data_IF_390550564427
#
_entry.id   IF_390550564427
#
_cell.length_a   1.000
_cell.length_b   1.000
_cell.length_c   1.000
_cell.angle_alpha   90.00
_cell.angle_beta   90.00
_cell.angle_gamma   90.00
#
_symmetry.space_group_name_H-M   'P 1'
#
loop_
_entity.id
_entity.type
_entity.pdbx_description
1 polymer ?
#
# COMPACT_ATOMS: atom_id res chain seq x y z
N UNK A 1 28.26 15.53 -19.62
CA UNK A 1 26.95 15.66 -18.25
C UNK A 1 26.82 14.44 -17.80
N UNK A 2 27.34 13.69 -16.49
CA UNK A 2 27.11 12.31 -15.85
C UNK A 2 25.52 12.50 -15.85
N UNK A 3 24.86 11.57 -16.40
CA UNK A 3 23.69 11.25 -15.85
C UNK A 3 23.46 9.99 -14.75
N UNK A 4 23.72 10.39 -13.33
CA UNK A 4 23.69 9.23 -12.66
C UNK A 4 21.95 9.11 -12.54
N UNK A 5 21.63 7.75 -13.16
CA UNK A 5 20.66 7.48 -12.90
C UNK A 5 20.42 7.00 -11.34
N UNK A 6 19.30 7.58 -10.19
CA UNK A 6 19.75 7.25 -9.15
C UNK A 6 18.41 6.64 -9.11
N UNK A 7 18.46 5.14 -8.48
CA UNK A 7 17.37 5.09 -7.21
C UNK A 7 16.38 5.47 -6.94
N UNK A 8 17.08 6.01 -5.32
CA UNK A 8 16.30 6.97 -4.67
C UNK A 8 17.70 8.01 -4.13
N UNK A 9 16.68 8.81 -3.71
CA UNK A 9 17.63 9.84 -2.93
C UNK A 9 17.15 9.80 -1.03
N UNK A 10 17.90 10.26 -0.28
CA UNK A 10 17.57 10.40 1.02
C UNK A 10 18.48 11.69 1.57
N UNK A 11 17.16 12.70 1.84
CA UNK A 11 18.25 13.90 1.93
C UNK A 11 17.64 14.71 3.60
N UNK A 12 18.55 15.50 3.57
CA UNK A 12 17.63 16.79 4.57
C UNK A 12 16.77 17.49 4.25
N UNK A 13 15.06 17.68 5.08
CA UNK A 13 14.96 18.97 4.64
C UNK A 13 15.05 20.07 4.75
N UNK A 14 15.97 20.58 5.56
CA UNK A 14 17.06 22.20 5.42
C UNK A 14 18.66 22.15 4.96
N UNK A 15 18.96 22.58 3.91
CA UNK A 15 20.20 22.35 3.25
C UNK A 15 20.43 24.02 3.35
N UNK A 16 21.38 24.16 3.07
CA UNK A 16 22.25 25.34 1.99
C UNK A 16 21.95 25.70 0.56
N UNK A 17 21.37 26.38 0.32
CA UNK A 17 21.19 27.34 -1.37
C UNK A 17 19.96 26.55 -1.84
N UNK A 18 19.44 25.39 -1.16
CA UNK A 18 18.18 24.80 -1.65
C UNK A 18 17.62 23.39 -0.18
N UNK A 19 16.37 23.84 -0.57
CA UNK A 19 15.91 22.39 0.77
C UNK A 19 15.33 21.46 -0.06
N UNK A 20 15.09 20.44 0.84
CA UNK A 20 14.52 19.11 0.50
C UNK A 20 13.26 18.85 -0.26
N UNK A 21 12.51 20.23 -0.04
CA UNK A 21 11.30 19.90 -0.50
C UNK A 21 11.20 20.77 -1.65
N UNK A 22 12.18 21.90 -2.01
CA UNK A 22 12.08 22.79 -3.55
C UNK A 22 13.24 21.47 -4.52
N UNK A 23 14.21 20.81 -3.87
CA UNK A 23 14.63 19.62 -4.45
C UNK A 23 13.85 18.84 -5.23
N UNK A 24 12.73 18.33 -4.05
CA UNK A 24 11.69 17.09 -4.79
C UNK A 24 10.69 17.93 -6.11
N UNK A 25 10.32 19.32 -5.84
CA UNK A 25 9.73 20.29 -6.76
C UNK A 25 10.19 20.10 -7.92
N UNK A 26 11.50 20.76 -7.93
CA UNK A 26 12.69 20.33 -9.28
C UNK A 26 12.69 19.07 -10.09
N UNK A 27 12.91 18.10 -9.24
CA UNK A 27 12.54 17.25 -9.66
C UNK A 27 11.60 16.54 -10.39
N UNK A 28 10.83 16.71 -9.28
CA UNK A 28 8.85 16.36 -10.26
C UNK A 28 9.10 17.32 -12.16
N UNK A 29 9.58 18.55 -11.73
CA UNK A 29 9.63 19.49 -12.61
C UNK A 29 9.97 18.67 -13.84
N UNK A 30 11.47 18.16 -13.64
CA UNK A 30 12.09 17.50 -14.70
C UNK A 30 11.07 16.29 -15.02
N UNK A 31 10.32 15.69 -14.62
CA UNK A 31 9.92 14.51 -15.00
C UNK A 31 9.84 13.62 -14.69
N UNK A 32 11.07 13.55 -13.54
CA UNK A 32 12.04 12.39 -13.21
C UNK A 32 11.01 12.07 -11.76
N UNK A 33 10.82 10.82 -11.28
CA UNK A 33 10.27 10.04 -10.39
C UNK A 33 11.16 9.24 -9.34
N UNK A 34 12.44 9.59 -9.35
CA UNK A 34 12.70 9.00 -8.71
C UNK A 34 12.34 8.69 -7.08
N UNK A 35 12.81 8.23 -6.54
CA UNK A 35 11.75 7.88 -4.89
C UNK A 35 13.06 8.53 -3.53
N UNK A 36 11.90 9.30 -2.92
CA UNK A 36 12.88 10.22 -2.05
C UNK A 36 12.31 9.77 -0.79
N UNK A 37 13.18 9.67 0.59
CA UNK A 37 12.87 9.93 1.72
C UNK A 37 13.94 11.25 2.25
N UNK A 38 12.65 12.22 2.95
CA UNK A 38 13.30 13.52 3.54
C UNK A 38 13.12 13.09 4.86
N UNK A 39 14.55 13.24 5.79
CA UNK A 39 14.58 13.72 6.97
C UNK A 39 14.71 15.04 7.52
N UNK A 40 14.00 15.27 8.56
CA UNK A 40 13.71 16.54 9.46
C UNK A 40 13.60 16.53 11.08
N UNK A 41 14.87 17.61 11.33
CA UNK A 41 14.47 18.01 12.87
C UNK A 41 13.19 18.97 12.82
N UNK A 42 12.34 18.75 12.10
CA UNK A 42 11.54 20.05 12.29
C UNK A 42 9.87 19.86 11.98
N UNK A 43 8.88 19.50 12.85
CA UNK A 43 7.88 18.76 13.50
C UNK A 43 6.72 20.02 11.97
N UNK A 44 6.91 20.55 11.28
CA UNK A 44 6.20 21.05 10.61
C UNK A 44 4.97 20.64 9.90
N UNK A 45 3.66 20.70 10.41
CA UNK A 45 2.43 20.13 9.15
C UNK A 45 2.81 20.45 8.22
N UNK A 46 2.76 21.69 7.38
CA UNK A 46 3.45 22.27 6.41
C UNK A 46 3.98 21.57 5.28
N UNK A 47 5.12 21.18 5.61
CA UNK A 47 6.56 20.51 5.04
C UNK A 47 6.10 18.74 4.99
N UNK A 48 5.43 18.41 5.91
CA UNK A 48 4.54 17.10 6.14
C UNK A 48 3.64 17.06 4.70
N UNK A 49 2.94 17.69 4.67
CA UNK A 49 1.68 18.19 3.50
C UNK A 49 2.42 18.30 2.18
N UNK A 50 3.42 19.10 2.05
CA UNK A 50 4.40 19.44 0.91
C UNK A 50 5.44 17.86 0.21
N UNK A 51 6.07 17.35 1.08
CA UNK A 51 6.40 15.75 1.16
C UNK A 51 5.12 14.85 0.50
N UNK A 52 4.21 14.96 1.13
CA UNK A 52 3.14 13.76 0.39
C UNK A 52 2.45 14.03 -0.57
N UNK A 53 2.60 15.77 -1.11
CA UNK A 53 1.99 16.53 -2.51
C UNK A 53 2.79 15.58 -3.58
N UNK A 54 4.27 16.14 -3.15
CA UNK A 54 5.39 15.57 -4.33
C UNK A 54 5.55 14.16 -4.27
N UNK A 55 4.93 13.20 -3.79
CA UNK A 55 5.14 11.69 -4.06
C UNK A 55 6.33 11.32 -2.80
N UNK A 56 7.22 12.24 -1.95
CA UNK A 56 8.10 11.40 -1.06
C UNK A 56 7.75 10.04 -0.69
N UNK A 57 8.74 9.00 -0.51
CA UNK A 57 7.98 7.56 -0.01
C UNK A 57 8.19 7.92 1.32
N UNK A 58 8.82 8.54 2.15
CA UNK A 58 8.87 8.51 3.30
C UNK A 58 9.33 10.33 4.07
N UNK A 59 8.98 10.31 5.38
CA UNK A 59 9.84 11.59 6.26
C UNK A 59 9.59 11.20 7.58
N UNK A 60 11.05 11.29 7.76
CA UNK A 60 11.54 10.60 8.98
C UNK A 60 11.57 12.31 10.02
N UNK A 61 11.55 12.36 11.29
CA UNK A 61 11.48 13.15 12.37
C UNK A 61 12.87 12.53 12.90
N UNK A 62 13.88 13.64 13.07
CA UNK A 62 15.57 13.53 13.54
C UNK A 62 14.98 13.80 15.49
N UNK A 63 15.39 13.08 16.69
CA UNK A 63 16.13 12.05 16.58
C UNK A 63 15.16 11.08 15.99
N UNK A 64 15.14 9.70 14.93
CA UNK A 64 15.00 8.82 14.76
C UNK A 64 15.58 7.61 15.55
N UNK A 65 14.43 6.43 15.51
CA UNK A 65 14.70 5.71 16.45
C UNK A 65 15.85 4.53 15.33
N UNK A 66 16.49 3.62 15.92
CA UNK A 66 17.34 2.04 15.07
C UNK A 66 16.17 1.97 14.54
N UNK A 67 16.10 1.96 13.53
CA UNK A 67 15.46 0.82 12.12
C UNK A 67 14.38 1.43 11.79
N UNK A 68 13.95 2.75 12.39
CA UNK A 68 13.25 3.72 11.10
C UNK A 68 13.93 4.41 9.66
N UNK A 69 15.44 4.28 9.83
CA UNK A 69 15.91 4.80 8.28
C UNK A 69 15.82 3.04 7.80
N UNK A 70 16.16 1.92 8.39
CA UNK A 70 15.94 0.77 7.48
C UNK A 70 14.79 0.60 6.95
N UNK A 71 13.52 0.73 8.00
CA UNK A 71 12.16 0.38 6.81
C UNK A 71 11.66 1.46 6.03
N UNK A 72 12.02 2.94 6.55
CA UNK A 72 11.84 3.71 5.27
C UNK A 72 12.73 3.44 3.48
N UNK A 73 13.94 2.97 4.03
CA UNK A 73 14.57 2.39 2.74
C UNK A 73 14.20 0.97 2.43
N UNK A 74 13.25 0.24 3.04
CA UNK A 74 13.00 -1.50 2.66
C UNK A 74 11.79 -0.53 1.55
N UNK A 75 10.91 0.20 2.33
CA UNK A 75 9.68 0.74 1.33
C UNK A 75 10.02 1.53 0.01
N UNK A 76 11.25 1.87 -0.11
CA UNK A 76 11.63 2.20 -1.43
C UNK A 76 12.01 0.91 -2.11
N UNK A 77 12.97 -0.12 -1.50
CA UNK A 77 13.22 -1.09 -1.99
C UNK A 77 11.60 -2.11 -2.72
N UNK A 78 11.06 -1.96 -2.04
CA UNK A 78 9.63 -2.83 -2.23
C UNK A 78 8.96 -1.94 -3.43
N UNK A 79 9.41 -0.68 -3.70
CA UNK A 79 8.88 -0.04 -5.26
C UNK A 79 10.15 -0.06 -5.84
N UNK A 80 10.85 -0.53 -5.83
CA UNK A 80 11.92 -0.56 -6.98
C UNK A 80 12.12 -1.94 -7.55
N UNK A 81 11.60 -3.16 -6.67
CA UNK A 81 11.48 -4.23 -7.83
C UNK A 81 10.16 -4.09 -8.34
N UNK A 82 9.94 -4.89 -9.42
CA UNK A 82 8.46 -5.38 -10.17
C UNK A 82 7.71 -5.99 -9.38
N UNK A 83 6.53 -5.35 -8.81
CA UNK A 83 5.87 -6.46 -8.32
C UNK A 83 5.28 -7.19 -9.10
N UNK A 84 5.54 -9.27 -9.17
CA UNK A 84 4.67 -10.18 -8.60
C UNK A 84 3.91 -9.74 -7.41
N UNK A 85 2.52 -9.68 -7.76
CA UNK A 85 1.76 -8.84 -6.51
C UNK A 85 1.38 -9.96 -5.57
N UNK A 86 2.74 -10.24 -4.83
CA UNK A 86 2.31 -10.61 -3.19
C UNK A 86 1.76 -9.86 -2.24
N UNK A 87 0.55 -10.62 -2.22
CA UNK A 87 0.22 -10.00 -0.87
C UNK A 87 1.52 -9.50 0.02
N UNK A 88 1.24 -8.68 0.96
CA UNK A 88 1.83 -8.26 1.86
C UNK A 88 1.93 -9.14 2.57
N UNK A 89 2.39 -10.20 3.04
CA UNK A 89 2.56 -10.95 4.34
C UNK A 89 2.91 -9.91 5.27
N UNK A 90 2.26 -10.36 6.82
CA UNK A 90 2.40 -10.13 7.91
C UNK A 90 4.16 -10.02 8.37
N UNK A 91 4.91 -9.02 8.10
CA UNK A 91 6.48 -9.39 8.67
C UNK A 91 6.46 -9.97 9.63
N UNK A 92 6.87 -10.78 10.51
CA UNK A 92 7.44 -11.62 11.39
C UNK A 92 8.66 -10.75 11.77
N UNK A 93 8.18 -9.90 13.38
CA UNK A 93 8.46 -8.80 13.46
C UNK A 93 8.41 -7.79 14.53
N UNK A 94 7.35 -7.88 15.70
CA UNK A 94 6.50 -7.21 16.43
C UNK A 94 5.43 -6.23 15.51
N UNK A 95 4.81 -7.07 14.64
CA UNK A 95 3.42 -6.82 14.46
C UNK A 95 2.56 -6.95 15.30
N UNK A 96 1.67 -5.40 15.16
CA UNK A 96 0.79 -4.94 16.47
C UNK A 96 -0.25 -5.99 16.42
N UNK A 97 -0.46 -6.86 17.34
CA UNK A 97 -1.49 -7.40 17.88
C UNK A 97 -2.77 -7.15 16.95
N UNK A 98 -3.69 -6.20 16.63
CA UNK A 98 -4.60 -5.56 16.39
C UNK A 98 -4.43 -5.91 14.74
N UNK A 99 -2.85 -5.58 14.14
CA UNK A 99 -2.89 -6.01 13.10
C UNK A 99 -3.12 -7.18 12.21
N UNK A 100 -2.58 -8.32 13.54
CA UNK A 100 -2.40 -9.46 12.90
C UNK A 100 -4.08 -10.18 13.01
N UNK A 101 -4.69 -9.47 14.06
CA UNK A 101 -6.10 -10.16 14.00
C UNK A 101 -7.18 -9.78 13.29
N UNK A 102 -6.42 -8.23 12.70
CA UNK A 102 -7.74 -7.61 11.60
C UNK A 102 -7.42 -8.17 10.33
N UNK A 103 -6.25 -8.70 9.51
CA UNK A 103 -6.13 -9.32 9.20
C UNK A 103 -6.25 -11.22 8.58
N UNK A 104 -6.56 -11.72 10.33
CA UNK A 104 -7.03 -13.03 10.43
C UNK A 104 -8.53 -12.65 10.36
N UNK A 105 -9.07 -12.07 10.58
CA UNK A 105 -10.92 -11.65 10.38
C UNK A 105 -11.32 -11.44 9.26
N UNK A 106 -9.97 -10.67 8.26
CA UNK A 106 -10.70 -10.67 6.49
C UNK A 106 -10.48 -11.92 5.97
N UNK A 107 -8.91 -12.19 6.44
CA UNK A 107 -9.02 -14.07 6.19
C UNK A 107 -9.93 -14.94 5.97
N UNK A 108 -10.95 -14.78 7.20
CA UNK A 108 -11.71 -15.48 7.54
C UNK A 108 -13.10 -15.01 7.05
N UNK A 109 -13.44 -13.73 6.76
CA UNK A 109 -14.58 -12.98 6.18
C UNK A 109 -15.11 -12.44 5.22
N UNK A 110 -13.52 -12.58 3.75
CA UNK A 110 -13.73 -12.26 2.83
C UNK A 110 -14.88 -11.79 2.10
N UNK A 111 -15.49 -12.98 2.15
CA UNK A 111 -16.47 -13.59 1.20
C UNK A 111 -17.73 -12.53 1.58
N UNK A 112 -18.15 -12.35 2.57
CA UNK A 112 -18.89 -11.39 3.37
C UNK A 112 -19.12 -9.73 2.44
N UNK A 113 -19.88 -9.44 1.93
CA UNK A 113 -20.01 -8.14 0.90
C UNK A 113 -20.04 -6.93 2.38
N UNK A 114 -20.62 -7.23 2.99
CA UNK A 114 -20.27 -5.91 3.91
C UNK A 114 -19.86 -5.57 4.94
N UNK A 115 -18.19 -6.21 5.06
CA UNK A 115 -17.30 -5.87 5.66
C UNK A 115 -16.42 -4.60 5.34
N UNK A 116 -16.71 -3.72 6.26
CA UNK A 116 -16.51 -2.18 6.67
C UNK A 116 -15.08 -2.74 7.93
N UNK A 117 -14.73 -1.18 7.76
CA UNK A 117 -13.19 -0.36 9.02
C UNK A 117 -14.47 -1.06 10.43
N UNK A 118 -15.54 -0.20 10.43
CA UNK A 118 -16.37 -0.52 11.64
C UNK A 118 -16.54 -2.09 11.92
N UNK A 119 -16.81 -3.33 11.36
CA UNK A 119 -17.05 -4.59 11.28
C UNK A 119 -15.91 -5.05 12.29
N UNK A 120 -14.78 -4.54 11.80
CA UNK A 120 -13.50 -5.17 11.86
C UNK A 120 -12.93 -4.83 13.15
N UNK A 121 -13.37 -3.23 13.00
CA UNK A 121 -12.75 -1.86 14.85
C UNK A 121 -13.64 -3.04 15.85
N UNK A 122 -14.77 -2.99 15.85
CA UNK A 122 -15.76 -4.15 16.48
C UNK A 122 -15.89 -5.10 16.99
N UNK A 123 -15.26 -5.80 16.29
CA UNK A 123 -14.93 -7.79 16.49
C UNK A 123 -14.14 -7.30 17.28
N UNK A 124 -12.92 -6.66 17.54
CA UNK A 124 -11.68 -6.45 17.89
C UNK A 124 -11.64 -5.35 19.33
N UNK A 125 -12.87 -5.14 19.05
CA UNK A 125 -13.33 -4.04 20.63
C UNK A 125 -12.57 -2.60 20.77
N UNK A 126 -11.75 -2.29 19.55
CA UNK A 126 -11.15 -0.79 19.20
C UNK A 126 -11.91 0.20 18.46
N UNK A 127 -11.34 1.02 18.72
CA UNK A 127 -11.99 2.41 17.18
C UNK A 127 -11.67 2.27 16.15
N UNK A 128 -12.21 2.44 15.19
CA UNK A 128 -12.14 2.62 13.80
C UNK A 128 -11.02 3.17 13.43
N UNK A 129 -10.44 4.60 14.56
CA UNK A 129 -9.61 5.73 14.09
C UNK A 129 -8.39 4.76 14.36
N UNK A 130 -8.52 3.85 15.55
CA UNK A 130 -7.06 3.52 15.51
C UNK A 130 -6.80 2.47 15.25
N UNK A 131 -7.66 1.58 14.52
CA UNK A 131 -7.06 0.02 14.05
C UNK A 131 -6.73 1.09 12.27
N UNK A 132 -7.35 1.86 11.90
CA UNK A 132 -6.86 2.32 10.86
C UNK A 132 -5.92 2.81 10.63
N UNK A 133 -5.13 3.78 11.30
CA UNK A 133 -3.88 3.95 11.53
C UNK A 133 -3.08 3.44 11.91
N UNK A 134 -3.18 2.39 12.92
CA UNK A 134 -2.19 1.54 12.73
C UNK A 134 -2.07 0.03 12.36
N UNK A 135 -3.12 -0.13 11.19
CA UNK A 135 -3.50 -0.80 9.87
C UNK A 135 -2.47 -0.50 8.90
N UNK A 136 -2.73 0.87 8.68
CA UNK A 136 -2.27 1.93 7.37
C UNK A 136 -0.31 1.68 8.31
N UNK A 137 -0.55 1.96 9.07
CA UNK A 137 1.54 2.24 9.25
C UNK A 137 2.13 0.88 9.50
N UNK A 138 1.77 0.01 9.78
CA UNK A 138 2.12 -1.17 9.91
C UNK A 138 2.38 -2.15 8.13
N UNK A 139 1.18 -1.63 7.54
CA UNK A 139 0.89 -2.51 6.67
C UNK A 139 1.42 -1.72 4.94
N UNK A 140 1.08 -0.70 5.15
CA UNK A 140 1.30 0.38 4.05
C UNK A 140 -0.02 0.49 3.45
N UNK A 141 -1.06 -0.06 3.94
CA UNK A 141 -1.92 -0.07 3.30
C UNK A 141 -3.18 0.34 3.58
N UNK A 142 -4.34 0.47 3.65
CA UNK A 142 -5.72 0.80 4.36
C UNK A 142 -6.33 -0.54 4.38
N UNK A 143 -7.12 -0.80 5.34
CA UNK A 143 -7.96 -2.24 5.03
C UNK A 143 -8.69 -2.34 4.27
N UNK A 144 -9.45 -1.42 3.83
CA UNK A 144 -9.90 -1.58 2.54
C UNK A 144 -9.31 -2.21 1.52
N UNK A 145 -8.54 -1.55 1.04
CA UNK A 145 -7.29 -1.75 0.33
C UNK A 145 -6.61 -3.00 0.34
N UNK A 146 -6.24 -3.46 1.58
CA UNK A 146 -5.89 -4.70 1.81
C UNK A 146 -7.01 -5.71 1.44
N UNK A 147 -8.50 -5.43 1.99
CA UNK A 147 -9.53 -6.48 2.11
C UNK A 147 -9.57 -6.79 -0.09
N UNK A 148 -9.76 -5.49 -0.58
CA UNK A 148 -10.49 -5.48 -1.89
C UNK A 148 -8.81 -6.16 -2.72
N UNK A 149 -7.14 -6.02 -2.64
CA UNK A 149 -6.29 -7.34 -2.92
C UNK A 149 -6.41 -8.28 -2.54
N UNK A 150 -6.76 -8.39 -1.33
CA UNK A 150 -7.30 -10.20 -1.36
C UNK A 150 -7.96 -11.02 -1.88
N UNK A 151 -9.02 -10.18 -1.84
CA UNK A 151 -9.98 -10.68 -2.87
C UNK A 151 -10.14 -10.90 -4.45
N UNK A 152 -9.25 -9.82 -4.85
CA UNK A 152 -8.89 -10.00 -6.23
C UNK A 152 -7.94 -11.48 -5.93
N UNK A 153 -6.80 -11.22 -5.47
CA UNK A 153 -5.96 -12.54 -5.26
C UNK A 153 -6.83 -14.01 -4.93
N UNK A 154 -7.36 -13.79 -4.29
CA UNK A 154 -8.43 -15.14 -4.26
C UNK A 154 -9.49 -15.40 -5.30
N UNK A 155 -10.20 -14.45 -5.87
CA UNK A 155 -10.57 -14.72 -7.40
C UNK A 155 -9.59 -15.42 -8.46
N UNK A 156 -8.18 -14.40 -8.69
CA UNK A 156 -7.14 -14.99 -9.76
C UNK A 156 -6.97 -16.67 -9.50
N UNK A 157 -6.88 -17.23 -7.84
CA UNK A 157 -6.49 -18.19 -7.46
C UNK A 157 -8.19 -19.31 -8.41
N UNK A 158 -9.59 -18.86 -7.70
CA UNK A 158 -10.88 -19.50 -8.56
C UNK A 158 -10.76 -19.72 -9.76
N UNK A 159 -10.58 -18.50 -11.01
CA UNK A 159 -10.00 -18.45 -12.00
C UNK A 159 -9.57 -19.44 -12.79
N UNK A 160 -8.68 -19.72 -11.99
CA UNK A 160 -7.34 -20.84 -12.89
C UNK A 160 -7.93 -22.30 -12.44
N UNK A 161 -8.85 -22.33 -11.85
CA UNK A 161 -9.78 -23.74 -11.96
C UNK A 161 -10.34 -24.20 -13.42
N UNK A 162 -10.67 -22.70 -13.94
CA UNK A 162 -11.22 -22.65 -15.29
C UNK A 162 -13.02 -23.67 -15.15
N UNK A 163 -13.30 -23.69 -14.20
CA UNK A 163 -14.67 -24.57 -13.73
C UNK A 163 -15.69 -23.39 -13.63
N UNK A 164 -15.53 -22.58 -12.95
CA UNK A 164 -16.40 -21.66 -12.26
C UNK A 164 -16.31 -20.50 -13.19
N UNK A 165 -17.78 -19.58 -13.38
CA UNK A 165 -18.27 -18.13 -14.28
C UNK A 165 -17.45 -17.19 -13.56
N UNK A 166 -17.23 -15.97 -14.40
CA UNK A 166 -16.88 -14.80 -13.67
C UNK A 166 -17.99 -14.62 -12.75
N UNK A 167 -19.10 -14.29 -12.91
CA UNK A 167 -20.26 -13.74 -12.09
C UNK A 167 -19.99 -14.84 -10.57
N UNK A 168 -19.98 -16.17 -10.85
CA UNK A 168 -20.11 -16.85 -9.36
C UNK A 168 -18.60 -16.35 -8.51
N UNK A 169 -17.56 -16.48 -9.29
CA UNK A 169 -16.35 -16.39 -8.75
C UNK A 169 -16.25 -14.40 -7.68
N UNK A 170 -17.13 -13.58 -8.56
CA UNK A 170 -16.99 -12.51 -8.34
C UNK A 170 -18.13 -12.34 -7.01
N UNK A 171 -19.26 -13.22 -7.03
CA UNK A 171 -20.57 -13.46 -5.58
C UNK A 171 -19.24 -14.29 -4.88
N UNK A 172 -18.58 -15.20 -4.99
CA UNK A 172 -17.76 -16.39 -3.86
C UNK A 172 -16.69 -15.18 -2.89
N UNK A 173 -15.92 -14.11 -3.79
CA UNK A 173 -15.15 -13.69 -3.09
C UNK A 173 -16.08 -12.20 -2.63
N UNK A 174 -16.82 -12.09 -2.42
CA UNK A 174 -17.83 -10.91 -1.52
C UNK A 174 -18.28 -9.80 -2.62
N UNK A 175 -18.24 -9.85 -3.90
CA UNK A 175 -18.86 -8.74 -4.68
C UNK A 175 -20.24 -8.89 -5.12
N UNK A 176 -21.00 -7.96 -4.99
CA UNK A 176 -22.47 -7.99 -5.02
C UNK A 176 -22.62 -7.48 -7.17
N UNK A 177 -21.54 -6.78 -7.09
CA UNK A 177 -21.35 -5.90 -8.84
C UNK A 177 -20.38 -6.66 -9.21
N UNK A 178 -20.36 -7.15 -10.35
CA UNK A 178 -19.98 -8.18 -11.24
C UNK A 178 -18.85 -6.88 -11.86
N UNK A 179 -19.25 -5.89 -12.45
CA UNK A 179 -18.79 -4.43 -13.24
C UNK A 179 -17.97 -3.93 -12.40
N UNK A 180 -18.24 -3.71 -11.09
CA UNK A 180 -17.28 -2.99 -10.07
C UNK A 180 -16.21 -4.04 -9.54
N UNK A 181 -16.87 -5.54 -9.82
CA UNK A 181 -15.69 -6.57 -9.54
C UNK A 181 -14.38 -6.63 -10.80
N UNK A 182 -15.00 -6.39 -12.13
CA UNK A 182 -14.29 -6.50 -13.23
C UNK A 182 -13.26 -5.49 -13.63
N UNK A 183 -13.51 -4.54 -13.13
CA UNK A 183 -12.53 -3.11 -13.36
C UNK A 183 -11.88 -2.91 -11.87
N UNK A 184 -12.26 -3.35 -10.97
CA UNK A 184 -11.06 -4.02 -9.83
C UNK A 184 -9.84 -4.67 -9.98
N UNK A 185 -10.48 -6.07 -10.64
CA UNK A 185 -9.64 -6.76 -10.81
C UNK A 185 -8.42 -6.61 -12.01
N UNK A 186 -9.00 -5.64 -13.06
CA UNK A 186 -8.14 -5.44 -14.26
C UNK A 186 -7.53 -4.33 -13.66
N UNK A 187 -7.81 -3.56 -12.91
CA UNK A 187 -7.23 -2.05 -12.02
C UNK A 187 -5.84 -3.19 -11.24
N UNK A 188 -5.89 -4.15 -10.48
CA UNK A 188 -5.09 -4.86 -10.15
C UNK A 188 -4.20 -6.02 -10.67
N UNK A 189 -4.49 -6.18 -11.65
CA UNK A 189 -4.07 -7.48 -12.17
C UNK A 189 -3.47 -7.29 -13.66
N UNK A 190 -3.84 -5.97 -14.20
CA UNK A 190 -3.71 -5.74 -15.50
C UNK A 190 -4.88 -6.10 -16.56
N UNK A 191 -5.34 -7.28 -15.93
CA UNK A 191 -6.66 -8.02 -17.32
C UNK A 191 -7.65 -8.34 -16.46
N UNK A 192 -8.55 -7.91 -17.63
CA UNK A 192 -10.04 -8.81 -17.11
C UNK A 192 -10.06 -10.12 -16.62
N UNK A 193 -10.90 -10.41 -15.63
CA UNK A 193 -11.06 -11.52 -14.89
C UNK A 193 -11.35 -12.56 -16.07
N UNK A 194 -11.89 -12.45 -17.88
CA UNK A 194 -12.35 -13.14 -18.40
C UNK A 194 -11.08 -13.41 -19.83
N UNK A 195 -10.22 -12.35 -19.79
CA UNK A 195 -8.92 -12.28 -20.38
C UNK A 195 -7.89 -13.16 -19.29
N UNK A 196 -8.03 -13.01 -17.85
CA UNK A 196 -7.32 -13.63 -16.70
C UNK A 196 -7.35 -15.01 -17.10
N UNK A 197 -8.79 -15.42 -17.12
CA UNK A 197 -9.13 -17.23 -17.41
C UNK A 197 -8.93 -16.93 -18.30
N UNK A 198 -8.95 -16.83 -20.14
CA UNK A 198 -8.33 -17.33 -21.43
C UNK A 198 -7.06 -17.42 -21.44
N UNK A 199 -6.43 -16.57 -20.65
CA UNK A 199 -4.72 -16.60 -20.66
C UNK A 199 -4.33 -17.96 -19.92
N UNK A 200 -4.67 -18.59 -19.16
CA UNK A 200 -4.08 -19.48 -18.75
C UNK A 200 -3.76 -21.09 -19.15
#
# INVERSE_FOLDING_TARGET
MFCCNLDFIITDLKMPQMDGIEMLEKLRGMGKNTYVIILTAYDSFSYIQAALRLEAVDYLLKPFHDGDLEKAVQRVQAKLTPKEQALPEPKTGSTNRYVSMAISYIQQHYQEPDISVSSVAQSLNISEGHLSHTFKKETGSTLLGYLTRYRVHKAAELLKDGRMKVYEVAEQVGYRDIGYFSNTFKKITGKTPSEYQDSL
#
